data_IF_356990572657
#
_entry.id   IF_356990572657
#
_cell.length_a   1.000
_cell.length_b   1.000
_cell.length_c   1.000
_cell.angle_alpha   90.00
_cell.angle_beta   90.00
_cell.angle_gamma   90.00
#
_symmetry.space_group_name_H-M   'P 1'
#
loop_
_entity.id
_entity.type
_entity.pdbx_description
1 polymer ?
#
# COMPACT_ATOMS: atom_id res chain seq x y z
N UNK A 1 -35.44 -9.97 -1.85
CA UNK A 1 -33.74 -10.51 -2.83
C UNK A 1 -34.35 -11.62 -3.34
N UNK A 2 -34.60 -11.68 -4.77
CA UNK A 2 -33.98 -12.62 -5.66
C UNK A 2 -33.11 -13.04 -5.69
N UNK A 3 -33.07 -14.82 -5.48
CA UNK A 3 -31.90 -15.89 -5.65
C UNK A 3 -31.79 -16.46 -7.47
N UNK A 4 -30.95 -15.20 -7.98
CA UNK A 4 -30.52 -16.46 -9.49
C UNK A 4 -29.72 -17.46 -9.34
N UNK A 5 -30.19 -18.78 -9.24
CA UNK A 5 -30.19 -19.89 -9.32
C UNK A 5 -29.47 -20.65 -10.84
N UNK A 6 -28.18 -20.15 -10.67
CA UNK A 6 -27.50 -21.32 -12.24
C UNK A 6 -26.79 -22.76 -11.85
N UNK A 7 -27.08 -24.00 -12.18
CA UNK A 7 -26.63 -24.50 -11.88
C UNK A 7 -25.53 -25.33 -13.42
N UNK A 8 -24.53 -25.75 -12.78
CA UNK A 8 -23.41 -25.52 -13.87
C UNK A 8 -22.85 -26.63 -13.64
N UNK A 9 -22.83 -28.15 -14.12
CA UNK A 9 -22.39 -29.13 -13.63
C UNK A 9 -22.03 -29.39 -12.11
N UNK A 10 -22.99 -29.67 -11.33
CA UNK A 10 -23.02 -30.42 -9.87
C UNK A 10 -22.28 -29.57 -8.36
N UNK A 11 -21.83 -28.49 -8.50
CA UNK A 11 -21.69 -27.20 -7.76
C UNK A 11 -22.65 -26.50 -7.62
N UNK A 12 -23.35 -25.85 -6.56
CA UNK A 12 -24.19 -24.91 -6.88
C UNK A 12 -23.26 -23.33 -6.08
N UNK A 13 -22.97 -23.00 -7.76
CA UNK A 13 -22.18 -21.68 -7.28
C UNK A 13 -23.14 -20.28 -7.49
N UNK A 14 -22.72 -20.25 -5.38
CA UNK A 14 -23.53 -18.64 -5.30
C UNK A 14 -22.98 -17.38 -6.10
N UNK A 15 -23.49 -17.13 -7.06
CA UNK A 15 -23.00 -15.57 -7.56
C UNK A 15 -23.83 -14.49 -6.86
N UNK A 16 -22.92 -14.06 -6.35
CA UNK A 16 -22.75 -12.61 -5.14
C UNK A 16 -23.39 -11.43 -6.20
N UNK A 17 -24.85 -11.09 -6.21
CA UNK A 17 -24.78 -9.80 -6.85
C UNK A 17 -24.18 -8.77 -6.40
N UNK A 18 -23.15 -8.14 -7.30
CA UNK A 18 -22.28 -6.83 -7.28
C UNK A 18 -22.64 -5.81 -7.29
N UNK A 19 -23.11 -4.54 -6.51
CA UNK A 19 -22.88 -3.47 -6.39
C UNK A 19 -23.09 -2.61 -7.87
N UNK A 20 -23.98 -2.16 -8.25
CA UNK A 20 -24.45 -1.13 -9.25
C UNK A 20 -23.40 -0.53 -9.58
N UNK A 21 -22.04 -0.49 -9.93
CA UNK A 21 -20.91 0.77 -9.55
C UNK A 21 -20.09 0.76 -11.21
N UNK A 22 -19.68 1.59 -11.65
CA UNK A 22 -19.44 2.01 -12.85
C UNK A 22 -17.96 0.95 -12.54
N UNK A 23 -17.51 0.22 -12.29
CA UNK A 23 -16.20 -0.29 -12.19
C UNK A 23 -14.98 0.49 -13.12
N UNK A 24 -15.13 0.83 -14.23
CA UNK A 24 -14.61 1.41 -15.41
C UNK A 24 -14.20 2.54 -15.00
N UNK A 25 -15.12 3.53 -14.54
CA UNK A 25 -14.76 4.72 -14.25
C UNK A 25 -14.16 5.40 -12.89
N UNK A 26 -13.89 4.24 -11.79
CA UNK A 26 -13.35 4.18 -10.24
C UNK A 26 -11.85 5.29 -9.86
N UNK A 27 -12.64 6.35 -9.47
CA UNK A 27 -10.72 6.48 -9.17
C UNK A 27 -10.35 6.10 -8.15
N UNK A 28 -9.41 6.64 -6.91
CA UNK A 28 -8.68 6.66 -5.93
C UNK A 28 -10.00 7.32 -4.49
N UNK A 29 -11.05 7.25 -5.29
CA UNK A 29 -11.81 8.63 -4.03
C UNK A 29 -12.97 7.48 -2.91
N UNK A 30 -12.77 7.62 -1.99
CA UNK A 30 -13.55 7.34 -0.94
C UNK A 30 -15.54 6.70 -1.54
N UNK A 31 -15.76 5.78 -0.96
CA UNK A 31 -17.00 5.16 -1.50
C UNK A 31 -17.39 4.52 -0.61
N UNK A 32 -18.41 4.79 0.76
CA UNK A 32 -18.99 3.88 1.38
C UNK A 32 -19.63 2.87 1.59
N UNK A 33 -18.82 1.67 2.14
CA UNK A 33 -19.39 0.41 2.09
C UNK A 33 -20.30 -0.12 2.84
N UNK A 34 -20.87 -0.90 3.58
CA UNK A 34 -22.11 -1.05 4.36
C UNK A 34 -21.35 -1.98 5.24
N UNK A 35 -20.13 -2.24 5.41
CA UNK A 35 -19.65 -2.59 6.72
C UNK A 35 -18.33 -2.17 7.03
N UNK A 36 -18.03 -2.09 8.76
CA UNK A 36 -16.16 -2.33 9.18
C UNK A 36 -16.48 -2.64 10.04
N UNK A 37 -15.03 -3.07 10.33
CA UNK A 37 -14.59 -3.90 11.36
C UNK A 37 -13.98 -2.77 13.05
N UNK A 38 -14.91 -2.92 13.78
CA UNK A 38 -14.10 -1.77 15.03
C UNK A 38 -13.77 -2.81 16.58
N UNK A 39 -12.76 -2.97 17.13
CA UNK A 39 -11.91 -3.52 18.22
C UNK A 39 -11.50 -2.34 18.92
N UNK A 40 -11.50 -2.19 20.45
CA UNK A 40 -11.46 -1.40 21.56
C UNK A 40 -10.25 -2.27 22.46
N UNK A 41 -9.35 -1.02 22.58
CA UNK A 41 -8.49 -1.80 24.26
C UNK A 41 -8.45 -0.75 25.10
N UNK A 42 -8.92 -1.68 26.30
CA UNK A 42 -9.20 -1.08 27.44
C UNK A 42 -8.89 -1.48 28.49
N UNK A 43 -8.68 -1.24 29.38
CA UNK A 43 -8.00 -2.15 30.72
C UNK A 43 -7.33 -2.79 30.53
N UNK A 44 -6.01 -2.31 29.21
CA UNK A 44 -5.14 -4.08 29.11
C UNK A 44 -5.37 -4.53 28.48
N UNK A 45 -6.50 -4.48 27.63
CA UNK A 45 -7.45 -6.28 26.49
C UNK A 45 -7.56 -5.19 25.72
N UNK A 46 -8.10 -6.06 24.75
CA UNK A 46 -8.98 -6.16 23.23
C UNK A 46 -10.01 -6.97 23.48
N UNK A 47 -11.31 -6.03 23.30
CA UNK A 47 -12.71 -7.13 22.90
C UNK A 47 -12.11 -7.73 21.72
N UNK A 48 -13.35 -8.57 21.84
CA UNK A 48 -13.40 -9.36 20.33
C UNK A 48 -13.66 -8.81 18.92
N UNK A 49 -14.18 -7.46 19.12
CA UNK A 49 -14.22 -6.77 17.81
C UNK A 49 -15.73 -7.10 17.22
N UNK A 50 -16.13 -5.81 16.37
CA UNK A 50 -17.31 -6.37 15.74
C UNK A 50 -17.31 -5.80 14.70
N UNK A 51 -18.26 -6.52 13.41
CA UNK A 51 -18.53 -5.81 11.99
C UNK A 51 -20.15 -4.44 12.50
N UNK A 52 -19.75 -3.29 12.31
CA UNK A 52 -20.20 -2.39 12.22
C UNK A 52 -20.48 -1.37 11.09
N UNK A 53 -21.95 -1.26 10.93
CA UNK A 53 -22.38 -0.06 9.66
C UNK A 53 -22.01 1.54 9.88
N UNK A 54 -22.03 1.89 11.32
CA UNK A 54 -21.75 3.28 11.59
C UNK A 54 -19.76 3.58 11.13
N UNK A 55 -20.15 4.81 10.08
CA UNK A 55 -19.15 5.36 9.67
C UNK A 55 -18.00 6.42 10.83
N UNK A 56 -18.63 6.67 11.41
CA UNK A 56 -18.70 7.97 12.37
C UNK A 56 -17.86 7.67 13.65
N UNK A 57 -16.47 7.96 14.02
CA UNK A 57 -16.17 8.00 15.04
C UNK A 57 -16.26 9.42 15.91
N UNK A 58 -16.79 8.98 17.67
CA UNK A 58 -16.85 10.28 18.26
C UNK A 58 -15.49 9.96 19.40
N UNK A 59 -14.96 10.81 19.65
CA UNK A 59 -13.88 11.09 20.61
C UNK A 59 -13.97 12.05 21.42
N UNK A 60 -13.01 12.14 22.70
CA UNK A 60 -12.59 13.21 23.05
C UNK A 60 -11.63 14.37 22.15
N UNK A 61 -11.95 15.84 22.73
CA UNK A 61 -11.30 16.57 21.61
C UNK A 61 -9.84 16.56 22.01
N UNK A 62 -9.39 16.09 23.43
CA UNK A 62 -8.08 15.67 23.62
C UNK A 62 -7.68 14.32 23.41
N UNK A 63 -8.46 14.11 22.63
CA UNK A 63 -7.75 12.17 22.33
C UNK A 63 -6.80 12.36 21.43
N UNK A 64 -5.63 11.21 22.03
CA UNK A 64 -4.49 11.23 22.17
C UNK A 64 -3.46 11.46 20.24
N UNK A 65 -4.74 11.01 19.75
CA UNK A 65 -4.46 10.78 17.94
C UNK A 65 -4.49 12.24 17.52
N UNK A 66 -5.54 13.18 17.82
CA UNK A 66 -5.92 15.11 17.65
C UNK A 66 -5.11 15.57 18.21
N UNK A 67 -4.74 15.31 19.49
CA UNK A 67 -2.98 15.89 20.27
C UNK A 67 -1.64 15.72 19.39
N UNK A 68 -1.51 14.50 19.37
CA UNK A 68 0.12 13.73 19.14
C UNK A 68 -0.09 13.60 17.74
N UNK A 69 -0.91 13.02 16.97
CA UNK A 69 -1.10 11.93 16.11
C UNK A 69 -0.41 10.07 15.89
N UNK A 70 -0.95 10.38 17.56
CA UNK A 70 -0.73 8.67 17.65
C UNK A 70 -1.47 7.85 16.99
N UNK A 71 -1.14 7.53 15.72
CA UNK A 71 -1.84 6.60 14.95
C UNK A 71 -1.06 5.85 14.27
N UNK A 72 -1.32 4.63 13.39
CA UNK A 72 -0.50 4.26 12.99
C UNK A 72 -1.91 3.21 11.21
N UNK A 73 -1.51 2.94 10.77
CA UNK A 73 -2.22 2.13 9.05
C UNK A 73 -1.78 1.58 8.77
N UNK A 74 -2.48 0.66 8.11
CA UNK A 74 -1.92 -0.22 6.72
C UNK A 74 -3.07 -0.22 5.63
N UNK A 75 -2.84 -0.74 4.25
CA UNK A 75 -2.89 -0.34 2.81
C UNK A 75 -3.26 -2.19 2.23
N UNK A 76 -3.81 -2.57 1.68
CA UNK A 76 -3.88 -3.57 1.48
C UNK A 76 -5.01 -4.06 0.41
N UNK A 77 -5.38 -4.68 -0.58
CA UNK A 77 -6.27 -5.06 -1.23
C UNK A 77 -7.18 -6.74 -1.43
N UNK A 78 -8.41 -6.58 -1.52
CA UNK A 78 -8.69 -7.80 -2.11
C UNK A 78 -9.12 -7.65 -3.71
N UNK A 79 -9.04 -9.32 -4.31
CA UNK A 79 -9.43 -8.70 -5.65
C UNK A 79 -10.25 -10.09 -5.97
N UNK A 80 -10.84 -10.24 -6.89
CA UNK A 80 -11.47 -11.37 -7.92
C UNK A 80 -10.81 -11.50 -8.81
N UNK A 81 -10.08 -13.10 -8.48
CA UNK A 81 -9.43 -13.66 -9.22
C UNK A 81 -9.80 -14.53 -10.43
N UNK A 82 -9.54 -14.80 -11.85
CA UNK A 82 -9.24 -15.15 -12.59
C UNK A 82 -10.88 -16.55 -12.32
N UNK A 83 -10.45 -17.53 -11.58
CA UNK A 83 -11.80 -18.58 -11.26
C UNK A 83 -12.64 -18.07 -10.29
N UNK A 84 -12.81 -16.54 -10.22
CA UNK A 84 -14.06 -16.06 -9.28
C UNK A 84 -13.63 -15.77 -7.59
N UNK A 85 -12.24 -16.76 -7.54
CA UNK A 85 -12.62 -16.46 -5.90
C UNK A 85 -12.05 -14.89 -5.28
N UNK A 86 -12.10 -14.81 -3.93
CA UNK A 86 -11.83 -13.17 -4.02
C UNK A 86 -10.66 -13.43 -2.58
N UNK A 87 -9.78 -13.12 -2.67
CA UNK A 87 -8.34 -13.11 -2.23
C UNK A 87 -8.11 -12.32 -1.69
N UNK A 88 -6.83 -11.67 -0.80
CA UNK A 88 -5.94 -11.05 -0.25
C UNK A 88 -4.75 -11.08 -0.06
N UNK A 89 -3.84 -10.83 -0.60
CA UNK A 89 -2.15 -11.06 -0.79
C UNK A 89 -1.17 -10.40 0.19
N UNK A 90 -0.59 -11.35 0.65
CA UNK A 90 0.01 -11.37 1.69
C UNK A 90 -0.50 -10.48 2.93
N UNK A 91 -1.70 -10.70 3.75
CA UNK A 91 -2.22 -9.97 5.09
C UNK A 91 -1.40 -10.84 5.95
N UNK A 92 -0.67 -10.98 6.18
CA UNK A 92 0.52 -11.65 7.36
C UNK A 92 1.71 -10.71 7.55
N UNK A 93 2.17 -9.99 6.12
CA UNK A 93 2.88 -8.74 6.36
C UNK A 93 2.77 -7.52 6.74
N UNK A 94 1.04 -6.94 6.63
CA UNK A 94 0.84 -6.41 6.61
C UNK A 94 0.09 -6.35 8.55
N UNK A 95 0.07 -7.28 8.99
CA UNK A 95 -0.20 -7.30 10.42
C UNK A 95 1.12 -7.34 11.15
N UNK A 96 2.19 -7.81 10.69
CA UNK A 96 3.46 -7.74 11.24
C UNK A 96 3.66 -6.27 11.14
N UNK A 97 3.95 -5.73 9.87
CA UNK A 97 4.37 -4.45 9.85
C UNK A 97 3.16 -3.21 10.67
N UNK A 98 2.11 -3.83 11.40
CA UNK A 98 1.54 -2.89 12.11
C UNK A 98 1.82 -3.24 13.35
N UNK A 99 2.43 -4.48 13.80
CA UNK A 99 2.90 -4.88 14.95
C UNK A 99 4.03 -4.04 14.90
N UNK A 100 5.11 -3.70 14.12
CA UNK A 100 6.40 -3.03 14.37
C UNK A 100 6.14 -1.44 14.68
N UNK A 101 5.28 -0.74 13.61
CA UNK A 101 4.24 0.44 14.02
C UNK A 101 4.08 0.78 15.17
N UNK A 102 3.23 -0.07 15.93
CA UNK A 102 2.26 -0.18 17.25
C UNK A 102 3.50 0.15 18.03
N UNK A 103 4.65 -1.03 18.10
CA UNK A 103 5.49 -0.93 19.06
C UNK A 103 6.07 0.20 19.19
N UNK A 104 6.61 0.41 17.87
CA UNK A 104 7.37 2.47 17.54
C UNK A 104 6.57 3.31 18.37
N UNK A 105 5.37 3.32 18.46
CA UNK A 105 4.47 4.29 18.76
C UNK A 105 4.00 4.12 20.06
N UNK A 106 4.86 3.03 21.31
CA UNK A 106 4.39 2.73 22.25
C UNK A 106 2.49 2.26 22.47
N UNK A 107 2.55 1.83 21.02
CA UNK A 107 0.67 1.38 21.34
C UNK A 107 0.74 -0.04 21.60
N UNK A 108 -0.88 -0.53 21.67
CA UNK A 108 -0.90 -2.33 21.84
C UNK A 108 -0.81 -2.61 20.91
N UNK A 109 -0.17 -3.61 21.11
CA UNK A 109 -0.37 -4.57 19.27
C UNK A 109 -1.88 -5.80 19.50
N UNK A 110 -2.06 -5.36 18.26
CA UNK A 110 -2.70 -5.91 17.91
C UNK A 110 -3.03 -7.08 17.15
N UNK A 111 -3.02 -8.21 17.44
CA UNK A 111 -3.13 -9.86 17.58
C UNK A 111 -3.13 -10.02 15.89
N UNK A 112 -1.68 -10.33 15.59
CA UNK A 112 -2.02 -10.89 13.80
C UNK A 112 -2.79 -11.46 13.58
N UNK A 113 -3.19 -12.60 14.03
CA UNK A 113 -4.07 -13.78 13.20
C UNK A 113 -5.52 -12.97 13.49
N UNK A 114 -6.00 -12.26 14.93
CA UNK A 114 -6.88 -11.16 14.94
C UNK A 114 -7.51 -10.09 13.77
N UNK A 115 -6.37 -9.73 13.56
CA UNK A 115 -5.42 -8.78 12.35
C UNK A 115 -6.04 -9.43 10.70
N UNK A 116 -5.22 -10.61 10.69
CA UNK A 116 -6.23 -11.90 9.42
C UNK A 116 -7.42 -11.71 9.66
N UNK A 117 -8.01 -11.82 10.50
CA UNK A 117 -9.65 -12.73 10.14
C UNK A 117 -10.90 -11.29 10.62
N UNK A 118 -10.21 -10.21 11.07
CA UNK A 118 -10.91 -9.17 11.11
C UNK A 118 -10.95 -8.40 9.14
N UNK A 119 -9.75 -8.44 8.65
CA UNK A 119 -9.62 -8.75 7.41
C UNK A 119 -10.40 -9.19 6.17
N UNK A 120 -10.63 -10.75 6.83
CA UNK A 120 -11.44 -11.89 6.50
C UNK A 120 -13.27 -11.73 6.40
N UNK A 121 -13.29 -11.39 7.47
CA UNK A 121 -15.02 -10.31 7.98
C UNK A 121 -15.29 -9.30 7.25
N UNK A 122 -14.41 -7.94 6.97
CA UNK A 122 -14.66 -6.84 6.46
C UNK A 122 -15.13 -7.27 4.78
N UNK A 123 -13.93 -8.16 4.14
CA UNK A 123 -14.18 -8.57 3.00
C UNK A 123 -15.34 -9.41 2.25
N UNK A 124 -15.87 -10.12 3.21
CA UNK A 124 -17.02 -11.31 2.99
C UNK A 124 -17.93 -10.20 3.65
N UNK A 125 -18.28 -9.48 4.45
CA UNK A 125 -19.36 -8.71 4.63
C UNK A 125 -19.46 -7.46 3.91
N UNK A 126 -17.97 -7.66 2.76
CA UNK A 126 -18.71 -6.18 1.77
C UNK A 126 -18.37 -7.13 0.37
N UNK A 127 -18.71 -7.95 -0.10
CA UNK A 127 -18.35 -8.91 -0.96
C UNK A 127 -18.73 -8.34 -2.58
N UNK A 128 -20.17 -7.90 -1.97
CA UNK A 128 -20.51 -7.12 -2.98
C UNK A 128 -20.25 -6.09 -3.77
N UNK A 129 -19.14 -5.45 -3.26
CA UNK A 129 -18.00 -4.18 -3.68
C UNK A 129 -16.74 -4.80 -3.83
N UNK A 130 -16.34 -6.47 -3.67
CA UNK A 130 -15.27 -6.31 -5.02
C UNK A 130 -15.72 -6.25 -6.10
N UNK A 131 -14.39 -5.78 -6.97
CA UNK A 131 -14.54 -5.00 -8.01
C UNK A 131 -14.40 -6.50 -8.83
N UNK A 132 -14.87 -6.94 -9.93
CA UNK A 132 -15.17 -8.64 -10.70
C UNK A 132 -14.09 -8.37 -11.70
N UNK A 133 -13.48 -9.57 -12.20
CA UNK A 133 -12.59 -9.71 -12.57
C UNK A 133 -12.55 -9.06 -13.70
N UNK A 134 -11.29 -8.63 -14.34
CA UNK A 134 -10.81 -7.96 -15.77
C UNK A 134 -11.03 -6.22 -15.51
N UNK A 135 -12.05 -6.05 -14.42
CA UNK A 135 -12.67 -4.43 -14.57
C UNK A 135 -11.08 -3.86 -14.08
N UNK A 136 -9.90 -4.48 -14.11
CA UNK A 136 -8.65 -3.39 -13.17
C UNK A 136 -9.26 -3.11 -12.19
N UNK A 137 -10.46 -2.55 -11.22
CA UNK A 137 -10.83 -2.07 -9.94
C UNK A 137 -10.66 -3.05 -8.72
N UNK A 138 -10.08 -2.39 -7.43
CA UNK A 138 -10.12 -3.75 -6.55
C UNK A 138 -10.91 -3.36 -5.45
N UNK A 139 -10.98 -3.81 -4.36
CA UNK A 139 -11.46 -3.54 -3.14
C UNK A 139 -10.27 -2.95 -2.29
N UNK A 140 -10.12 -1.83 -1.77
CA UNK A 140 -9.58 -1.37 -1.00
C UNK A 140 -9.50 -1.25 0.42
N UNK A 141 -9.00 -2.04 1.29
CA UNK A 141 -8.73 -1.88 2.73
C UNK A 141 -7.99 -0.67 3.10
N UNK A 142 -8.43 -0.38 4.40
CA UNK A 142 -7.55 0.64 5.28
C UNK A 142 -7.74 0.11 6.84
N UNK A 143 -6.85 -0.88 7.26
CA UNK A 143 -6.76 -1.03 8.73
C UNK A 143 -6.29 -0.22 9.12
N UNK A 144 -6.42 0.40 10.38
CA UNK A 144 -5.80 1.83 11.54
C UNK A 144 -6.11 1.60 12.42
N UNK A 145 -5.34 1.90 13.65
CA UNK A 145 -5.10 2.15 14.90
C UNK A 145 -5.15 3.49 15.76
N UNK A 146 -5.25 3.70 16.30
CA UNK A 146 -5.28 5.36 16.75
C UNK A 146 -5.45 5.05 18.36
N UNK A 147 -5.00 6.39 19.37
CA UNK A 147 -5.09 6.22 20.60
C UNK A 147 -6.48 7.57 20.90
N UNK A 148 -7.12 6.65 21.31
CA UNK A 148 -8.91 7.15 21.87
C UNK A 148 -8.62 8.13 23.26
N UNK A 149 -8.34 7.95 23.86
CA UNK A 149 -7.99 8.01 25.22
C UNK A 149 -7.57 9.41 25.60
N UNK A 150 -8.66 10.40 26.97
CA UNK A 150 -8.23 12.16 26.61
C UNK A 150 -6.36 11.97 27.16
N UNK A 151 -5.83 13.15 26.08
CA UNK A 151 -4.56 13.12 27.37
C UNK A 151 -3.61 14.47 26.43
N UNK A 152 -3.49 15.07 27.81
CA UNK A 152 -2.94 16.55 27.90
C UNK A 152 -1.37 16.36 27.45
N UNK A 153 -1.00 15.70 28.91
CA UNK A 153 0.76 15.75 29.04
C UNK A 153 1.11 14.62 27.38
N UNK A 154 2.46 15.04 26.98
CA UNK A 154 2.74 14.06 26.00
C UNK A 154 3.10 12.88 26.80
N UNK A 155 2.33 11.50 26.85
CA UNK A 155 2.45 10.24 27.04
C UNK A 155 1.25 9.43 25.83
N UNK A 156 1.70 8.03 25.68
CA UNK A 156 0.51 7.53 24.85
C UNK A 156 -0.59 7.19 26.05
N UNK A 157 -1.77 7.08 24.90
CA UNK A 157 -3.05 6.68 25.11
C UNK A 157 -3.24 6.10 25.99
N UNK A 158 -4.26 6.08 27.18
CA UNK A 158 -4.66 4.34 28.00
C UNK A 158 -5.89 3.46 27.23
N UNK A 159 -6.11 4.40 26.47
CA UNK A 159 -7.50 3.62 25.31
C UNK A 159 -7.21 3.64 24.15
N UNK A 160 -7.50 2.53 23.14
CA UNK A 160 -7.24 2.57 21.61
C UNK A 160 -8.17 1.90 20.78
N UNK A 161 -8.29 2.39 19.69
CA UNK A 161 -9.39 1.72 18.91
C UNK A 161 -8.33 1.28 17.24
N UNK A 162 -8.61 0.05 17.10
CA UNK A 162 -8.61 -0.86 15.88
C UNK A 162 -9.14 -1.00 14.81
N UNK A 163 -8.95 -0.48 13.70
CA UNK A 163 -10.35 -0.15 12.81
C UNK A 163 -10.17 -0.83 11.44
N UNK A 164 -10.81 -1.30 10.35
CA UNK A 164 -10.92 -1.53 9.32
C UNK A 164 -12.11 -1.07 8.14
N UNK A 165 -12.03 -0.34 7.39
CA UNK A 165 -13.03 -0.06 6.20
C UNK A 165 -12.29 -0.60 4.95
N UNK A 166 -13.46 -0.42 4.03
CA UNK A 166 -12.96 -1.03 2.83
C UNK A 166 -13.65 0.15 1.53
N UNK A 167 -12.97 0.17 0.70
CA UNK A 167 -13.85 1.29 -0.42
C UNK A 167 -13.17 0.83 -2.13
N UNK A 168 -14.29 0.31 -2.84
CA UNK A 168 -13.74 0.16 -4.03
C UNK A 168 -13.25 1.02 -4.73
N UNK A 169 -11.97 1.16 -5.13
CA UNK A 169 -10.93 2.15 -6.17
C UNK A 169 -11.38 1.14 -7.42
N UNK A 170 -10.80 2.30 -8.55
CA UNK A 170 -10.54 2.07 -10.00
C UNK A 170 -9.13 1.60 -10.01
N UNK A 171 -8.20 1.39 -11.37
CA UNK A 171 -7.38 1.31 -11.75
C UNK A 171 -6.41 1.94 -11.74
N UNK A 172 -4.85 2.40 -11.08
CA UNK A 172 -4.36 3.48 -10.78
C UNK A 172 -4.25 4.28 -11.56
N UNK A 173 -4.01 3.73 -13.15
CA UNK A 173 -3.52 4.44 -14.95
C UNK A 173 -4.18 4.19 -15.17
N UNK A 174 -5.60 4.97 -14.83
CA UNK A 174 -6.54 5.67 -15.81
C UNK A 174 -5.80 6.07 -16.89
N UNK A 175 -6.66 5.38 -17.93
CA UNK A 175 -6.16 6.16 -19.76
C UNK A 175 -4.75 5.38 -19.81
N UNK A 176 -4.35 4.80 -19.27
CA UNK A 176 -2.64 3.58 -19.72
C UNK A 176 -1.71 3.69 -18.65
N UNK A 177 -0.38 3.44 -18.62
CA UNK A 177 0.85 3.20 -17.66
C UNK A 177 1.26 4.80 -18.78
N UNK A 178 1.32 5.87 -18.04
CA UNK A 178 2.25 6.75 -17.88
C UNK A 178 3.46 7.02 -16.96
N UNK A 179 4.87 6.76 -17.96
CA UNK A 179 5.94 7.18 -16.77
C UNK A 179 5.52 8.75 -15.98
N UNK A 180 6.48 8.60 -15.00
CA UNK A 180 6.14 9.55 -13.85
C UNK A 180 7.86 10.95 -14.21
N UNK A 181 7.26 11.85 -14.13
CA UNK A 181 8.63 13.22 -13.64
C UNK A 181 8.87 13.31 -12.05
N UNK A 182 9.63 12.89 -11.42
CA UNK A 182 10.04 13.14 -10.27
C UNK A 182 11.54 14.16 -10.14
N UNK A 183 10.67 15.13 -8.72
CA UNK A 183 11.65 16.10 -8.29
C UNK A 183 12.35 15.63 -7.15
N UNK A 184 13.58 15.54 -7.06
CA UNK A 184 14.77 15.68 -5.84
C UNK A 184 13.98 16.18 -4.72
N UNK A 185 13.51 16.60 -3.81
CA UNK A 185 13.10 16.81 -2.62
C UNK A 185 14.68 17.56 -2.13
N UNK A 186 13.95 19.12 -1.71
CA UNK A 186 15.13 19.83 -0.58
C UNK A 186 14.38 19.46 0.90
N UNK A 187 13.15 18.85 0.99
CA UNK A 187 12.83 18.11 2.64
C UNK A 187 13.20 16.82 2.69
N UNK A 188 12.78 16.95 3.92
CA UNK A 188 13.42 15.20 4.37
C UNK A 188 11.53 14.85 4.74
N UNK A 189 11.77 13.38 4.68
CA UNK A 189 10.77 12.27 4.79
C UNK A 189 10.32 12.36 6.08
N UNK A 190 11.90 12.05 6.55
CA UNK A 190 12.07 11.22 7.71
C UNK A 190 13.46 11.77 8.58
N UNK A 191 13.45 11.58 9.95
CA UNK A 191 14.74 11.81 10.84
C UNK A 191 15.76 10.72 10.68
N UNK A 192 17.30 10.42 10.66
CA UNK A 192 17.98 9.26 10.27
C UNK A 192 17.49 8.29 11.34
N UNK A 193 16.73 8.47 12.89
CA UNK A 193 16.98 7.80 13.38
C UNK A 193 15.15 7.63 14.03
N UNK A 194 14.38 8.33 13.29
CA UNK A 194 13.14 8.59 13.22
C UNK A 194 12.00 7.34 13.24
N UNK A 195 10.84 7.90 12.22
CA UNK A 195 10.10 7.24 11.88
C UNK A 195 9.59 6.64 11.06
N UNK A 196 10.68 6.87 10.01
CA UNK A 196 10.30 6.49 8.55
C UNK A 196 10.13 4.93 8.63
N UNK A 197 10.63 4.11 9.09
CA UNK A 197 10.68 2.56 9.10
C UNK A 197 9.14 2.36 9.25
N UNK A 198 8.35 2.84 9.70
CA UNK A 198 7.01 2.73 9.94
C UNK A 198 5.93 3.46 9.43
N UNK A 199 4.84 2.56 9.47
CA UNK A 199 3.23 3.18 8.71
C UNK A 199 2.50 4.07 9.20
N UNK A 200 3.00 4.57 9.99
CA UNK A 200 2.64 6.13 10.88
C UNK A 200 1.75 7.20 10.41
N UNK A 201 0.93 8.16 10.59
CA UNK A 201 -0.01 9.04 9.95
C UNK A 201 1.14 10.29 9.78
N UNK A 202 2.00 10.46 10.54
CA UNK A 202 2.98 11.43 10.88
C UNK A 202 3.81 11.94 9.64
N UNK A 203 4.50 10.72 9.63
CA UNK A 203 5.70 10.49 7.95
C UNK A 203 4.61 11.17 6.97
N UNK A 204 3.32 11.07 6.85
CA UNK A 204 2.25 11.26 5.42
C UNK A 204 1.87 12.83 5.49
N UNK A 205 1.80 13.25 7.10
CA UNK A 205 1.46 14.97 7.17
C UNK A 205 2.49 15.86 6.99
N UNK A 206 3.93 15.00 7.33
CA UNK A 206 5.01 15.98 6.94
C UNK A 206 5.55 15.85 5.73
N UNK A 207 5.16 15.01 4.83
CA UNK A 207 5.50 14.81 3.38
C UNK A 207 4.42 15.79 2.47
N UNK A 208 3.01 16.09 2.75
CA UNK A 208 2.18 17.13 2.22
C UNK A 208 2.74 18.26 1.60
N UNK A 209 3.41 19.02 2.47
CA UNK A 209 4.37 20.44 1.85
C UNK A 209 4.89 20.00 0.51
N UNK A 210 5.86 18.91 0.36
CA UNK A 210 6.93 18.61 -0.54
C UNK A 210 5.77 18.57 -1.57
N UNK A 211 4.76 17.38 -1.35
CA UNK A 211 4.01 16.74 -2.36
C UNK A 211 3.48 17.59 -2.96
N UNK A 212 2.47 18.74 -2.22
CA UNK A 212 1.61 20.17 -2.96
C UNK A 212 2.44 20.58 -4.10
N UNK A 213 3.74 20.96 -3.34
CA UNK A 213 4.75 22.02 -4.02
C UNK A 213 5.53 21.34 -5.61
N UNK A 214 5.43 19.97 -5.57
CA UNK A 214 6.26 19.38 -6.34
C UNK A 214 4.82 19.08 -7.65
N UNK A 215 3.50 19.28 -7.12
CA UNK A 215 2.53 19.08 -8.36
C UNK A 215 2.27 20.84 -8.50
N UNK A 216 2.54 21.50 -8.24
CA UNK A 216 2.53 23.08 -8.42
C UNK A 216 3.25 23.33 -9.17
N UNK A 217 4.81 22.70 -9.24
CA UNK A 217 5.76 23.08 -10.44
C UNK A 217 5.83 22.47 -11.65
N UNK A 218 4.66 21.15 -11.74
CA UNK A 218 4.61 20.33 -12.84
C UNK A 218 5.44 18.90 -12.56
N UNK A 219 5.51 18.28 -11.47
CA UNK A 219 6.14 17.02 -11.01
C UNK A 219 4.75 16.12 -10.61
N UNK A 220 5.17 14.94 -11.18
CA UNK A 220 4.38 13.63 -10.38
C UNK A 220 4.59 13.26 -9.17
N UNK A 221 5.53 13.72 -8.52
CA UNK A 221 6.04 12.95 -7.07
C UNK A 221 7.45 13.27 -6.32
N UNK A 222 7.71 13.38 -5.46
CA UNK A 222 8.90 13.79 -4.76
C UNK A 222 10.06 12.21 -4.43
N UNK A 223 11.30 12.75 -4.71
CA UNK A 223 12.72 11.81 -4.32
C UNK A 223 12.98 11.94 -3.09
N UNK A 224 12.79 11.80 -2.33
CA UNK A 224 13.64 11.84 -0.72
C UNK A 224 14.88 11.02 -0.52
N UNK A 225 15.58 12.31 -0.38
CA UNK A 225 17.33 11.35 -0.06
C UNK A 225 17.45 11.19 1.39
N UNK A 226 18.14 10.56 1.71
CA UNK A 226 18.65 10.30 3.45
C UNK A 226 19.15 11.84 3.88
N UNK A 227 18.65 12.38 5.29
CA UNK A 227 18.34 13.43 5.52
C UNK A 227 19.83 13.85 6.29
N UNK A 228 21.37 12.79 6.61
CA UNK A 228 22.40 13.03 7.07
C UNK A 228 23.34 13.41 5.69
N UNK A 229 23.24 12.90 4.46
CA UNK A 229 24.31 13.36 3.54
C UNK A 229 23.38 14.16 2.61
N UNK A 230 22.53 13.69 1.82
CA UNK A 230 21.59 14.17 0.86
C UNK A 230 22.25 13.72 -0.46
N UNK A 231 22.82 12.08 -0.31
CA UNK A 231 23.25 12.09 -1.59
C UNK A 231 22.66 10.68 -1.71
N UNK A 232 22.09 9.81 -0.46
CA UNK A 232 21.45 8.43 -0.86
C UNK A 232 20.06 8.97 -1.30
N UNK A 233 19.49 8.33 -2.16
CA UNK A 233 18.10 8.02 -2.77
C UNK A 233 17.34 6.88 -1.44
N UNK A 234 16.44 7.64 -0.76
CA UNK A 234 15.32 6.50 -0.56
C UNK A 234 13.75 6.41 -0.64
N UNK A 235 13.25 6.92 -0.52
CA UNK A 235 11.64 6.51 -0.70
C UNK A 235 11.20 7.97 -1.61
N UNK A 236 9.76 8.08 -1.65
CA UNK A 236 8.77 8.87 -2.07
C UNK A 236 7.45 9.50 -1.04
N UNK A 237 6.80 9.94 -1.10
CA UNK A 237 5.65 9.95 -0.17
C UNK A 237 4.64 8.88 0.09
N UNK A 238 4.89 8.09 -0.61
CA UNK A 238 3.68 6.85 -0.62
C UNK A 238 4.27 5.89 -1.07
N UNK A 239 5.56 5.61 -1.71
CA UNK A 239 6.05 4.84 -2.93
C UNK A 239 7.55 4.03 -2.82
N UNK A 240 8.04 2.65 -2.83
CA UNK A 240 9.83 3.07 -3.07
C UNK A 240 9.91 2.63 -4.32
N UNK A 241 11.39 2.94 -4.36
CA UNK A 241 12.39 2.85 -5.43
C UNK A 241 12.22 1.85 -5.78
N UNK A 242 12.22 0.89 -7.21
CA UNK A 242 13.27 0.00 -7.66
C UNK A 242 13.36 0.31 -9.21
N UNK A 243 15.34 0.35 -9.27
CA UNK A 243 15.98 0.33 -10.60
C UNK A 243 16.40 -0.91 -11.17
N UNK A 244 16.53 -0.36 -12.43
CA UNK A 244 17.16 -1.77 -13.48
C UNK A 244 17.94 -1.01 -13.75
N UNK A 245 19.29 -1.97 -13.82
CA UNK A 245 20.63 -1.61 -14.36
C UNK A 245 20.66 -1.85 -16.04
N UNK A 246 21.74 -1.78 -16.61
CA UNK A 246 21.83 -1.83 -18.17
C UNK A 246 22.21 -3.17 -18.20
N UNK A 247 22.36 -3.96 -17.19
CA UNK A 247 22.67 -5.36 -17.44
C UNK A 247 21.71 -6.41 -17.16
N UNK A 248 20.94 -5.64 -16.73
CA UNK A 248 19.20 -6.27 -16.02
C UNK A 248 18.92 -6.29 -14.92
N UNK A 249 20.05 -6.64 -13.71
CA UNK A 249 19.67 -6.46 -12.25
C UNK A 249 18.69 -5.45 -11.80
N UNK A 250 18.12 -5.47 -11.18
CA UNK A 250 17.41 -5.41 -10.02
C UNK A 250 17.53 -4.77 -8.58
N UNK A 251 17.44 -3.19 -8.74
CA UNK A 251 18.25 -2.53 -7.23
C UNK A 251 17.38 -1.77 -6.85
N UNK A 252 17.13 -1.70 -5.64
CA UNK A 252 16.67 -0.77 -4.84
C UNK A 252 17.09 -0.38 -3.43
N UNK A 253 16.84 0.73 -2.92
CA UNK A 253 17.11 1.47 -1.55
C UNK A 253 17.61 0.84 -0.48
N UNK A 254 18.53 0.62 0.16
CA UNK A 254 18.61 0.34 1.13
C UNK A 254 18.69 1.33 2.41
N UNK A 255 17.71 1.40 3.23
CA UNK A 255 18.16 2.71 4.44
C UNK A 255 17.48 2.01 6.18
N UNK A 256 17.62 2.11 6.99
CA UNK A 256 17.15 2.41 8.08
C UNK A 256 15.63 3.57 8.23
N UNK A 257 15.45 4.17 7.47
CA UNK A 257 14.19 4.86 7.84
C UNK A 257 13.57 5.12 6.27
N UNK A 258 13.71 4.01 5.35
CA UNK A 258 12.64 3.82 4.78
C UNK A 258 11.77 2.62 4.70
N UNK A 259 10.55 2.80 4.49
CA UNK A 259 9.37 1.59 4.83
C UNK A 259 9.30 0.62 3.87
N UNK A 260 9.45 -0.52 5.21
CA UNK A 260 9.83 -1.93 4.25
C UNK A 260 8.55 -2.64 3.50
N UNK A 261 8.40 -1.93 2.40
CA UNK A 261 7.16 -2.33 1.51
C UNK A 261 6.92 -3.56 1.36
N UNK A 262 5.76 -3.94 1.08
CA UNK A 262 5.54 -5.82 0.94
C UNK A 262 5.38 -6.00 -0.57
N UNK A 263 5.11 -4.99 -1.60
CA UNK A 263 5.48 -4.83 -2.90
C UNK A 263 6.88 -4.94 -3.33
N UNK A 264 7.20 -4.23 -2.70
CA UNK A 264 8.98 -4.43 -2.83
C UNK A 264 9.63 -5.57 -2.70
N UNK A 265 9.45 -6.24 -1.46
CA UNK A 265 9.71 -7.12 -0.81
C UNK A 265 9.04 -8.50 -1.81
N UNK A 266 7.85 -8.35 -2.23
CA UNK A 266 7.66 -8.96 -3.40
C UNK A 266 8.04 -8.82 -4.57
N UNK A 267 8.48 -7.90 -5.16
CA UNK A 267 8.75 -7.99 -6.35
C UNK A 267 10.17 -7.91 -6.34
N UNK A 268 10.98 -8.16 -5.17
CA UNK A 268 12.60 -8.72 -5.08
C UNK A 268 12.68 -9.64 -5.35
N UNK A 269 11.57 -11.01 -4.77
CA UNK A 269 11.71 -12.39 -4.60
C UNK A 269 10.85 -12.82 -6.36
N UNK A 270 10.14 -11.97 -6.85
CA UNK A 270 8.89 -12.32 -8.00
C UNK A 270 10.63 -12.32 -9.26
N UNK A 271 11.55 -11.43 -9.07
CA UNK A 271 12.57 -10.59 -9.88
C UNK A 271 13.83 -11.94 -9.92
N UNK A 272 13.22 -12.93 -8.68
CA UNK A 272 14.53 -14.44 -8.30
C UNK A 272 14.50 -15.29 -8.88
N UNK A 273 12.58 -15.98 -8.22
CA UNK A 273 12.51 -16.91 -8.27
C UNK A 273 11.26 -17.27 -10.16
N UNK A 274 11.38 -15.92 -10.66
CA UNK A 274 10.35 -16.42 -11.70
C UNK A 274 10.99 -15.60 -12.90
N UNK A 275 12.04 -14.40 -12.64
CA UNK A 275 12.40 -13.93 -14.19
C UNK A 275 14.08 -14.18 -13.80
N UNK A 276 14.85 -15.00 -12.86
CA UNK A 276 16.16 -15.34 -13.00
C UNK A 276 17.12 -14.03 -12.62
N UNK A 277 16.49 -13.00 -12.38
CA UNK A 277 17.29 -11.98 -12.26
C UNK A 277 17.86 -11.79 -11.01
N UNK A 278 19.24 -11.17 -10.81
CA UNK A 278 19.75 -10.57 -9.85
C UNK A 278 19.28 -9.39 -9.35
N UNK A 279 19.19 -9.75 -7.91
CA UNK A 279 18.76 -8.25 -6.76
C UNK A 279 19.41 -7.82 -5.89
N UNK A 280 19.81 -6.81 -5.92
CA UNK A 280 21.00 -5.91 -5.15
C UNK A 280 19.79 -4.72 -4.31
N UNK A 281 19.74 -5.41 -2.66
CA UNK A 281 19.49 -4.23 -1.88
C UNK A 281 20.34 -3.52 -1.16
N UNK A 282 20.57 -2.46 -1.55
CA UNK A 282 21.93 -1.38 -1.29
C UNK A 282 21.33 0.29 -1.17
N UNK A 283 22.81 0.44 -0.95
CA UNK A 283 22.91 2.23 -0.73
C UNK A 283 22.95 2.85 -2.24
N UNK A 284 21.63 3.23 -2.71
CA UNK A 284 21.75 3.89 -3.96
C UNK A 284 21.75 5.36 -4.03
N UNK A 285 23.16 6.24 -4.52
CA UNK A 285 23.21 7.20 -4.57
C UNK A 285 22.49 8.33 -6.23
N UNK A 286 22.51 9.58 -5.65
CA UNK A 286 21.66 10.12 -6.73
C UNK A 286 22.41 10.52 -7.89
N UNK A 287 23.66 10.59 -7.57
CA UNK A 287 24.48 10.53 -8.86
C UNK A 287 25.30 9.49 -9.42
N UNK A 288 24.55 8.68 -9.69
CA UNK A 288 24.49 7.37 -9.77
C UNK A 288 23.13 6.72 -11.11
N UNK A 289 22.12 7.43 -10.75
CA UNK A 289 20.81 7.24 -11.53
C UNK A 289 20.95 7.41 -12.99
N UNK A 290 22.05 7.93 -13.60
CA UNK A 290 22.31 7.88 -15.24
C UNK A 290 22.32 6.54 -15.60
N UNK A 291 22.99 5.95 -14.88
CA UNK A 291 23.68 4.21 -14.77
C UNK A 291 22.54 3.43 -14.60
N UNK A 292 21.00 3.39 -14.51
CA UNK A 292 20.05 3.31 -14.71
C UNK A 292 19.37 3.40 -15.96
N UNK A 293 18.80 1.77 -16.34
CA UNK A 293 18.33 1.81 -17.57
C UNK A 293 16.48 2.25 -17.29
N UNK A 294 15.81 1.39 -16.30
CA UNK A 294 14.30 1.63 -15.82
C UNK A 294 14.76 2.11 -14.40
N UNK A 295 13.54 2.82 -14.49
CA UNK A 295 13.23 3.16 -12.82
C UNK A 295 11.74 2.97 -12.37
N UNK A 296 10.82 2.80 -11.47
CA UNK A 296 9.71 2.39 -11.29
C UNK A 296 9.51 2.82 -9.52
N UNK A 297 8.11 3.02 -8.89
CA UNK A 297 7.84 3.38 -7.92
C UNK A 297 7.13 2.44 -7.82
N UNK A 298 6.93 1.32 -6.33
CA UNK A 298 6.37 0.11 -5.88
C UNK A 298 5.49 0.56 -4.75
N UNK A 299 4.35 -0.14 -4.85
CA UNK A 299 3.45 -0.16 -3.55
C UNK A 299 2.40 -0.93 -3.90
N UNK A 300 1.17 -0.34 -2.53
CA UNK A 300 0.11 -1.39 -3.14
C UNK A 300 -0.51 -1.05 -3.59
N UNK A 301 -1.19 0.75 -4.15
CA UNK A 301 -1.74 0.89 -5.06
C UNK A 301 -1.61 0.96 -6.35
N UNK A 302 -0.33 1.00 -6.85
CA UNK A 302 -0.01 1.09 -8.04
C UNK A 302 0.85 -0.23 -8.61
N UNK A 303 1.12 -1.07 -7.57
CA UNK A 303 1.79 -2.20 -8.02
C UNK A 303 3.37 -1.62 -8.71
N UNK A 304 3.79 -0.82 -9.65
CA UNK A 304 4.70 -0.03 -10.03
C UNK A 304 4.19 0.78 -11.07
N UNK A 305 4.34 2.22 -10.46
CA UNK A 305 4.52 3.47 -11.57
C UNK A 305 5.86 3.18 -12.00
N UNK A 306 6.13 3.39 -13.71
CA UNK A 306 7.11 3.62 -14.31
C UNK A 306 7.08 5.13 -14.09
N UNK A 307 9.11 5.48 -13.93
CA UNK A 307 9.11 6.26 -13.81
C UNK A 307 10.22 6.91 -14.96
N UNK A 308 10.25 8.10 -15.83
CA UNK A 308 10.61 8.15 -16.97
C UNK A 308 11.90 9.14 -17.02
N UNK A 309 11.96 9.98 -15.79
CA UNK A 309 12.69 10.98 -15.80
C UNK A 309 12.01 11.89 -14.32
N UNK A 310 14.05 12.14 -13.71
CA UNK A 310 14.20 12.70 -12.63
C UNK A 310 14.89 13.62 -12.54
N UNK A 311 14.43 15.04 -11.76
CA UNK A 311 14.96 16.51 -11.82
C UNK A 311 15.63 16.29 -10.67
N UNK A 312 16.72 16.41 -10.95
CA UNK A 312 17.87 17.11 -9.54
C UNK A 312 18.51 18.56 -9.54
N UNK A 313 17.76 19.39 -8.82
CA UNK A 313 17.78 21.02 -9.00
C UNK A 313 17.98 21.39 -10.36
N UNK A 314 17.15 21.30 -10.94
CA UNK A 314 17.53 21.55 -12.83
C UNK A 314 18.26 20.79 -13.63
N UNK A 315 18.92 19.71 -13.11
CA UNK A 315 19.92 18.62 -13.85
C UNK A 315 18.60 17.29 -13.93
N UNK A 316 18.04 17.55 -15.38
CA UNK A 316 17.18 16.07 -15.72
C UNK A 316 17.91 15.06 -15.69
N UNK A 317 17.91 14.33 -15.64
CA UNK A 317 17.97 12.65 -15.40
C UNK A 317 16.82 11.86 -15.94
N UNK A 318 17.14 11.44 -17.38
CA UNK A 318 16.21 10.61 -18.31
C UNK A 318 16.50 8.88 -18.30
N UNK A 319 15.96 8.34 -17.85
CA UNK A 319 15.90 6.84 -18.16
C UNK A 319 15.54 6.68 -19.53
N UNK A 320 16.53 5.59 -19.88
CA UNK A 320 16.29 4.75 -21.50
C UNK A 320 14.72 4.07 -21.90
N UNK A 321 13.85 3.62 -21.00
CA UNK A 321 12.62 3.15 -20.69
C UNK A 321 11.98 4.31 -21.16
N UNK A 322 12.34 5.76 -21.14
CA UNK A 322 11.41 6.97 -21.65
C UNK A 322 10.09 7.23 -20.94
N UNK A 323 9.48 8.43 -21.41
CA UNK A 323 8.36 8.94 -21.16
C UNK A 323 7.30 8.10 -21.83
N UNK A 324 6.84 7.29 -22.52
CA UNK A 324 5.95 6.46 -23.48
C UNK A 324 5.57 5.52 -22.75
N UNK A 325 6.57 4.68 -21.98
CA UNK A 325 6.06 3.58 -21.95
C UNK A 325 6.79 3.08 -20.18
N UNK A 326 6.17 1.66 -19.44
CA UNK A 326 6.81 1.10 -18.73
C UNK A 326 8.27 -0.10 -19.04
N UNK A 327 9.54 0.30 -18.90
CA UNK A 327 10.54 -0.45 -19.28
C UNK A 327 10.45 -1.88 -18.94
N UNK A 328 11.13 -2.57 -20.03
CA UNK A 328 10.59 -4.08 -20.42
C UNK A 328 10.67 -5.19 -19.30
N UNK A 329 11.95 -4.76 -18.40
CA UNK A 329 11.97 -5.27 -17.18
C UNK A 329 11.26 -5.00 -16.52
N UNK A 330 11.09 -3.67 -15.72
CA UNK A 330 9.75 -2.99 -15.10
C UNK A 330 8.18 -3.89 -15.66
N UNK A 331 8.02 -3.67 -16.67
CA UNK A 331 6.87 -4.36 -17.03
C UNK A 331 6.75 -5.98 -16.84
N UNK A 332 7.86 -6.79 -16.89
CA UNK A 332 8.02 -8.36 -16.38
C UNK A 332 7.75 -8.17 -15.21
N UNK A 333 7.94 -7.79 -14.36
CA UNK A 333 8.01 -7.60 -12.72
C UNK A 333 6.20 -7.28 -12.29
N UNK A 334 5.60 -5.94 -13.08
CA UNK A 334 4.44 -6.00 -12.80
C UNK A 334 3.39 -6.65 -13.16
N UNK A 335 3.70 -7.39 -14.77
CA UNK A 335 2.76 -8.43 -15.25
C UNK A 335 2.90 -9.79 -14.24
N UNK A 336 3.98 -10.27 -13.77
CA UNK A 336 4.12 -11.64 -12.70
C UNK A 336 3.63 -11.05 -11.41
N UNK A 337 3.92 -9.86 -10.76
CA UNK A 337 3.17 -10.29 -9.39
C UNK A 337 1.79 -9.66 -9.67
N UNK A 338 1.26 -9.28 -10.62
CA UNK A 338 -0.59 -9.00 -10.89
C UNK A 338 -1.26 -10.18 -11.43
N UNK A 339 -0.29 -11.24 -11.86
CA UNK A 339 -0.73 -12.24 -12.53
C UNK A 339 -1.01 -13.14 -11.08
N UNK A 340 0.26 -13.03 -10.20
CA UNK A 340 -0.17 -13.81 -8.70
C UNK A 340 -0.80 -13.37 -8.41
N UNK A 341 -1.43 -12.42 -8.51
CA UNK A 341 -2.64 -11.24 -7.48
C UNK A 341 -3.66 -11.84 -7.90
N UNK A 342 -3.75 -11.73 -9.10
CA UNK A 342 -5.35 -11.89 -10.24
C UNK A 342 -5.51 -13.77 -10.13
N UNK A 343 -4.27 -14.96 -9.97
CA UNK A 343 -4.78 -16.07 -9.98
C UNK A 343 -4.64 -16.37 -11.48
N UNK A 344 -3.52 -15.73 -12.22
CA UNK A 344 -3.48 -16.33 -13.12
C UNK A 344 -1.80 -17.09 -13.34
N UNK A 345 -1.18 -16.81 -12.24
CA UNK A 345 0.41 -17.48 -12.37
C UNK A 345 0.48 -18.31 -10.99
N UNK A 346 0.62 -18.79 -10.58
CA UNK A 346 0.94 -19.90 -9.56
C UNK A 346 2.12 -18.61 -8.51
N UNK A 347 0.95 -19.11 -7.53
CA UNK A 347 1.95 -17.99 -6.00
C UNK A 347 2.77 -18.64 -5.07
N UNK A 348 3.79 -18.69 -4.63
CA UNK A 348 4.40 -18.89 -3.89
C UNK A 348 3.46 -19.29 -2.40
N UNK A 349 3.93 -20.19 -1.59
CA UNK A 349 3.03 -20.37 -0.47
C UNK A 349 2.74 -19.11 0.41
N UNK A 350 1.85 -19.43 1.18
CA UNK A 350 1.43 -18.32 2.40
C UNK A 350 1.16 -17.20 1.47
N UNK A 351 1.46 -16.55 0.01
CA UNK A 351 1.48 -15.15 -0.49
C UNK A 351 -0.15 -14.80 -0.88
N UNK A 352 -0.87 -15.84 -0.82
CA UNK A 352 -2.52 -15.83 -1.50
C UNK A 352 -3.28 -16.58 0.12
N UNK A 353 -3.91 -15.49 0.11
CA UNK A 353 -4.99 -15.52 1.61
C UNK A 353 -6.35 -15.53 0.94
N UNK A 354 -7.18 -16.80 0.91
CA UNK A 354 -8.21 -17.29 0.07
C UNK A 354 -9.35 -16.94 1.69
N UNK A 355 -10.70 -15.85 0.98
CA UNK A 355 -11.45 -15.63 1.68
C UNK A 355 -12.61 -15.97 1.29
N UNK A 356 -13.31 -16.19 -0.14
CA UNK A 356 -14.16 -16.95 -0.64
C UNK A 356 -13.75 -17.58 -1.90
#
# INVERSE_FOLDING_TARGET
MEKNLYSLVGKEVWIMEKKNIDWSNLGFGYIETEKRFVSNYKNGAWDEGALVSDSMITMSECAGVLQYAQTVFEGMKAYTTEDGRIVTFRPDLNAARMEDSCKRLQMPVFPQDKFIEAVSQVVEANAAYVPPYGSGATLYLRPYMFGSSPVIGVKPAEEYQFRIFATPVGPYFKGGVKPLTIKVSDFDRAAPNGTGHIKAGLNYAMSLHAIVTAHEEGYDENMYLDPKTRTKVEETGGANFLFITKDGKVVTPKSSSILPSITRRSLMQVAKDYLGLEVEEREVYVDELENFAECGLCGTAAVISPVGKVVNHGKEICFPSGMNDMGPVTKKLYDTLTGIQMGRIEAPEGWIHVIK
#
